data_IF_257249836766
#
_entry.id   IF_257249836766
#
_cell.length_a   1.000
_cell.length_b   1.000
_cell.length_c   1.000
_cell.angle_alpha   90.00
_cell.angle_beta   90.00
_cell.angle_gamma   90.00
#
_symmetry.space_group_name_H-M   'P 1'
#
loop_
_entity.id
_entity.type
_entity.pdbx_description
1 polymer ?
#
# COMPACT_ATOMS: atom_id res chain seq x y z
N UNK A 1 2.13 -20.08 -17.20
CA UNK A 1 2.01 -18.95 -16.37
C UNK A 1 1.06 -17.70 -16.81
N UNK A 2 0.73 -17.20 -15.95
CA UNK A 2 -0.34 -16.09 -16.51
C UNK A 2 0.69 -14.89 -16.39
N UNK A 3 0.07 -14.13 -17.91
CA UNK A 3 1.08 -12.93 -18.43
C UNK A 3 0.13 -11.56 -17.72
N UNK A 4 0.80 -10.81 -16.87
CA UNK A 4 -0.01 -9.57 -16.67
C UNK A 4 -0.51 -8.68 -18.32
N UNK A 5 -1.95 -8.87 -18.31
CA UNK A 5 -2.46 -8.39 -19.94
C UNK A 5 -3.63 -7.44 -19.97
N UNK A 6 -4.17 -7.56 -21.49
CA UNK A 6 -5.40 -6.42 -21.53
C UNK A 6 -6.17 -6.80 -20.74
N UNK A 7 -6.53 -8.15 -20.42
CA UNK A 7 -7.68 -8.96 -19.42
C UNK A 7 -7.87 -7.95 -18.06
N UNK A 8 -6.72 -8.24 -17.47
CA UNK A 8 -5.92 -8.08 -16.21
C UNK A 8 -6.69 -6.77 -16.07
N UNK A 9 -6.15 -5.45 -16.75
CA UNK A 9 -6.26 -4.33 -16.68
C UNK A 9 -7.64 -3.63 -16.99
N UNK A 10 -8.53 -4.86 -17.68
CA UNK A 10 -9.81 -4.68 -17.59
C UNK A 10 -10.71 -4.95 -16.39
N UNK A 11 -10.24 -5.86 -15.90
CA UNK A 11 -10.61 -6.51 -14.73
C UNK A 11 -10.34 -5.37 -13.74
N UNK A 12 -9.15 -4.97 -13.79
CA UNK A 12 -8.51 -3.86 -12.54
C UNK A 12 -9.51 -2.29 -13.00
N UNK A 13 -9.36 -2.12 -13.90
CA UNK A 13 -10.46 -0.71 -14.28
C UNK A 13 -11.64 -0.84 -14.38
N UNK A 14 -12.69 -2.19 -13.87
CA UNK A 14 -13.57 -2.28 -13.87
C UNK A 14 -14.08 -2.38 -11.92
N UNK A 15 -12.91 -2.84 -11.37
CA UNK A 15 -12.80 -3.58 -10.09
C UNK A 15 -12.76 -1.93 -9.62
N UNK A 16 -11.88 -0.72 -9.80
CA UNK A 16 -12.13 0.18 -9.67
C UNK A 16 -13.71 1.40 -9.44
N UNK A 17 -14.54 0.83 -10.15
CA UNK A 17 -15.79 1.30 -10.07
C UNK A 17 -15.96 3.15 -10.63
N UNK A 18 -14.95 2.95 -11.34
CA UNK A 18 -15.11 4.71 -12.20
C UNK A 18 -16.14 4.74 -12.97
N UNK A 19 -17.19 6.15 -12.95
CA UNK A 19 -18.13 6.25 -13.85
C UNK A 19 -18.45 7.17 -14.66
N UNK A 20 -18.97 6.91 -15.68
CA UNK A 20 -19.23 7.61 -17.10
C UNK A 20 -19.39 8.92 -16.75
N UNK A 21 -18.90 10.12 -17.83
CA UNK A 21 -18.39 11.40 -17.41
C UNK A 21 -17.64 11.69 -16.26
N UNK A 22 -16.92 10.73 -15.72
CA UNK A 22 -15.70 10.96 -14.33
C UNK A 22 -14.38 11.36 -15.24
N UNK A 23 -13.69 12.29 -14.88
CA UNK A 23 -12.39 12.83 -15.61
C UNK A 23 -11.18 12.07 -14.51
N UNK A 24 -10.29 11.08 -15.17
CA UNK A 24 -9.81 10.00 -14.72
C UNK A 24 -8.12 11.01 -14.98
N UNK A 25 -7.30 10.97 -13.77
CA UNK A 25 -5.92 11.00 -13.76
C UNK A 25 -5.10 10.05 -14.71
N UNK A 26 -4.21 9.11 -15.16
CA UNK A 26 -3.89 7.99 -15.25
C UNK A 26 -2.04 9.01 -14.76
N UNK A 27 -1.81 8.94 -13.92
CA UNK A 27 -0.92 9.10 -12.62
C UNK A 27 0.27 8.29 -12.95
N UNK A 28 1.50 8.06 -14.01
CA UNK A 28 2.03 7.10 -14.45
C UNK A 28 3.30 7.11 -14.64
N UNK A 29 3.72 6.47 -13.53
CA UNK A 29 5.36 6.00 -13.25
C UNK A 29 5.72 5.17 -14.01
N UNK A 30 6.06 5.65 -15.33
CA UNK A 30 7.30 4.57 -16.07
C UNK A 30 7.91 5.46 -17.68
N UNK A 31 8.59 4.65 -18.16
CA UNK A 31 9.48 5.12 -19.56
C UNK A 31 8.51 4.97 -20.84
N UNK A 32 9.04 5.81 -21.89
CA UNK A 32 8.19 5.58 -23.00
C UNK A 32 8.15 4.44 -23.77
N UNK A 33 9.32 3.47 -23.21
CA UNK A 33 9.10 2.13 -23.32
C UNK A 33 7.92 1.57 -22.69
N UNK A 34 7.25 1.42 -21.97
CA UNK A 34 6.15 1.56 -20.78
C UNK A 34 4.64 2.06 -21.62
N UNK A 35 4.70 2.79 -21.93
CA UNK A 35 3.22 3.85 -22.31
C UNK A 35 2.42 2.57 -23.00
N UNK A 36 2.64 1.26 -23.53
CA UNK A 36 1.44 0.58 -24.01
C UNK A 36 0.59 -0.03 -23.16
N UNK A 37 0.80 0.40 -21.84
CA UNK A 37 0.49 -0.36 -20.76
C UNK A 37 -0.62 1.03 -20.06
N UNK A 38 0.08 2.06 -20.21
CA UNK A 38 -0.89 3.83 -19.94
C UNK A 38 -1.71 3.47 -20.89
N UNK A 39 -1.69 3.40 -22.49
CA UNK A 39 -2.64 3.65 -23.54
C UNK A 39 -3.71 2.40 -22.99
N UNK A 40 -3.14 1.07 -22.98
CA UNK A 40 -4.38 0.58 -22.32
C UNK A 40 -4.80 0.75 -21.07
N UNK A 41 -4.85 1.28 -20.38
CA UNK A 41 -5.60 2.01 -19.18
C UNK A 41 -7.03 2.94 -19.68
N UNK A 42 -6.03 3.84 -20.50
CA UNK A 42 -6.76 4.66 -21.31
C UNK A 42 -7.70 4.45 -22.21
N UNK A 43 -7.43 3.53 -22.65
CA UNK A 43 -8.73 2.85 -23.42
C UNK A 43 -9.64 2.02 -22.72
N UNK A 44 -9.38 1.32 -21.27
CA UNK A 44 -10.60 0.68 -20.67
C UNK A 44 -11.26 1.62 -19.79
N UNK A 45 -10.24 2.48 -19.57
CA UNK A 45 -11.67 3.94 -19.26
C UNK A 45 -12.03 4.39 -19.71
N UNK A 46 -12.05 4.96 -21.15
CA UNK A 46 -12.67 5.16 -21.89
C UNK A 46 -14.10 4.79 -22.65
N UNK A 47 -13.49 2.56 -22.54
CA UNK A 47 -14.37 1.94 -22.68
C UNK A 47 -15.97 2.50 -21.50
N UNK A 48 -15.75 2.64 -20.45
CA UNK A 48 -16.92 2.97 -19.58
C UNK A 48 -17.35 4.66 -19.35
N UNK A 49 -17.20 4.96 -20.65
CA UNK A 49 -17.57 6.86 -21.05
C UNK A 49 -16.72 7.52 -20.03
N UNK A 50 -15.49 7.37 -19.47
CA UNK A 50 -14.90 8.25 -18.56
C UNK A 50 -13.99 8.56 -19.65
N UNK A 51 -13.44 10.09 -19.31
CA UNK A 51 -12.48 10.70 -19.66
C UNK A 51 -10.92 10.50 -18.99
N UNK A 52 -9.68 9.69 -19.88
CA UNK A 52 -8.49 9.50 -19.40
C UNK A 52 -7.68 10.29 -19.88
N UNK A 53 -7.10 11.14 -18.27
CA UNK A 53 -5.64 12.02 -18.96
C UNK A 53 -4.48 11.32 -18.13
N UNK A 54 -3.35 11.56 -19.23
CA UNK A 54 -2.37 10.57 -19.17
C UNK A 54 -1.48 11.85 -18.71
N UNK A 55 -0.78 11.38 -17.92
CA UNK A 55 0.55 11.89 -16.53
C UNK A 55 1.56 10.98 -16.35
N UNK A 56 2.64 11.53 -17.39
CA UNK A 56 3.64 10.67 -16.90
C UNK A 56 4.72 11.05 -15.99
N UNK A 57 5.43 10.28 -15.31
CA UNK A 57 6.37 10.59 -14.45
C UNK A 57 7.84 9.90 -14.97
N UNK A 58 8.27 10.04 -16.12
CA UNK A 58 9.61 9.16 -16.42
C UNK A 58 10.79 9.91 -15.36
N UNK A 59 11.66 8.69 -14.98
CA UNK A 59 12.74 8.88 -14.16
C UNK A 59 13.87 9.69 -15.43
N UNK A 60 13.85 9.34 -16.13
CA UNK A 60 14.75 9.90 -17.19
C UNK A 60 14.69 11.84 -17.48
N UNK A 61 13.20 11.52 -18.11
CA UNK A 61 12.47 12.91 -18.39
C UNK A 61 12.50 14.04 -17.18
N UNK A 62 11.98 13.06 -15.69
CA UNK A 62 12.22 14.16 -14.73
C UNK A 62 13.42 14.60 -14.78
N UNK A 63 14.86 13.41 -14.42
CA UNK A 63 15.85 13.89 -14.29
C UNK A 63 16.71 15.24 -15.40
N UNK A 64 15.78 14.93 -16.72
CA UNK A 64 16.16 15.72 -17.45
C UNK A 64 15.72 17.64 -17.68
N UNK A 65 14.62 17.06 -17.09
CA UNK A 65 13.48 18.34 -16.89
C UNK A 65 14.24 18.84 -15.77
N UNK A 66 14.59 18.45 -14.30
CA UNK A 66 14.97 19.42 -12.99
C UNK A 66 16.65 19.80 -13.13
N UNK A 67 17.15 19.54 -14.18
CA UNK A 67 18.51 19.42 -14.19
C UNK A 67 18.31 21.16 -14.86
N UNK A 68 17.33 21.65 -15.71
CA UNK A 68 17.19 22.83 -16.36
C UNK A 68 15.89 23.70 -15.79
N UNK A 69 15.04 22.91 -14.64
CA UNK A 69 14.08 23.67 -14.33
C UNK A 69 14.80 24.60 -13.46
N UNK A 70 13.56 25.87 -13.11
CA UNK A 70 13.85 27.23 -12.26
C UNK A 70 13.02 27.15 -11.13
N UNK A 71 13.03 27.71 -10.02
CA UNK A 71 12.73 27.49 -8.53
C UNK A 71 11.04 27.85 -9.13
N UNK A 72 10.88 29.09 -10.20
CA UNK A 72 9.46 29.48 -10.73
C UNK A 72 8.83 28.63 -11.61
N UNK A 73 9.39 27.37 -11.95
CA UNK A 73 8.45 25.90 -12.68
C UNK A 73 7.41 25.89 -11.55
N UNK A 74 6.53 24.79 -11.99
CA UNK A 74 5.47 24.18 -11.17
C UNK A 74 5.07 25.16 -9.49
N UNK A 75 4.53 26.30 -10.17
CA UNK A 75 3.64 26.96 -9.05
C UNK A 75 2.53 26.33 -9.08
N UNK A 76 1.40 27.45 -7.82
CA UNK A 76 0.04 27.21 -7.41
C UNK A 76 -0.74 26.64 -8.80
N UNK A 77 -0.44 27.27 -10.12
CA UNK A 77 -1.28 27.26 -11.23
C UNK A 77 -1.56 25.89 -11.46
N UNK A 78 -0.06 25.11 -11.40
CA UNK A 78 0.40 23.64 -11.92
C UNK A 78 -0.75 22.35 -10.82
N UNK A 79 -0.26 22.85 -10.06
CA UNK A 79 -1.21 21.59 -8.89
C UNK A 79 -2.63 21.98 -9.03
N UNK A 80 -3.13 23.53 -9.02
CA UNK A 80 -4.66 23.48 -9.36
C UNK A 80 -4.98 22.87 -10.38
N UNK A 81 -4.09 22.75 -11.89
CA UNK A 81 -4.91 21.29 -12.63
C UNK A 81 -5.60 20.26 -11.73
N UNK A 82 -4.96 19.79 -10.84
CA UNK A 82 -5.17 18.62 -10.72
C UNK A 82 -6.57 18.36 -10.07
N UNK A 83 -6.79 19.05 -9.32
CA UNK A 83 -7.92 19.72 -8.86
C UNK A 83 -9.62 19.14 -9.54
N UNK A 84 -9.20 18.97 -10.90
CA UNK A 84 -10.08 18.84 -11.67
C UNK A 84 -10.42 17.62 -11.98
N UNK A 85 -9.76 16.67 -11.64
CA UNK A 85 -10.22 15.33 -11.54
C UNK A 85 -10.75 14.63 -10.61
N UNK A 86 -11.82 13.66 -11.05
CA UNK A 86 -12.54 12.77 -9.94
C UNK A 86 -11.98 11.69 -9.59
N UNK A 87 -10.85 11.19 -10.08
CA UNK A 87 -10.95 9.77 -9.85
C UNK A 87 -8.87 9.82 -10.35
N UNK A 88 -7.93 9.39 -9.74
CA UNK A 88 -6.73 8.89 -9.84
C UNK A 88 -6.16 7.79 -9.64
N UNK A 89 -5.67 7.55 -10.52
CA UNK A 89 -5.07 6.36 -11.20
C UNK A 89 -3.73 6.02 -10.60
N UNK A 90 -2.95 5.84 -10.01
CA UNK A 90 -1.34 6.20 -9.91
C UNK A 90 -0.85 4.41 -10.36
N UNK A 91 0.05 4.58 -11.32
CA UNK A 91 0.24 3.52 -12.38
C UNK A 91 2.06 3.09 -12.20
N UNK A 92 2.41 2.41 -11.34
CA UNK A 92 3.88 2.38 -11.03
C UNK A 92 4.83 1.22 -11.83
N UNK A 93 5.36 1.28 -12.50
CA UNK A 93 5.63 0.52 -13.55
C UNK A 93 7.36 -0.45 -12.54
N UNK A 94 7.84 1.05 -11.59
CA UNK A 94 8.76 0.69 -11.20
C UNK A 94 8.18 1.97 -9.55
N UNK A 95 9.25 1.91 -8.24
CA UNK A 95 8.76 2.55 -6.99
C UNK A 95 8.79 3.96 -7.74
N UNK A 96 7.88 4.54 -7.46
CA UNK A 96 7.64 6.28 -7.23
C UNK A 96 8.49 7.17 -6.49
N UNK A 97 8.79 8.33 -7.39
CA UNK A 97 9.64 9.78 -6.77
C UNK A 97 11.33 9.28 -6.74
N UNK A 98 11.66 7.96 -7.03
CA UNK A 98 12.88 7.99 -7.21
C UNK A 98 13.48 8.57 -8.48
N UNK A 99 14.44 9.79 -8.18
CA UNK A 99 14.97 10.26 -9.02
C UNK A 99 16.25 9.42 -9.92
N UNK A 100 16.94 9.46 -11.27
CA UNK A 100 17.90 9.05 -11.22
C UNK A 100 18.96 9.38 -11.32
N UNK A 101 20.21 8.64 -11.03
CA UNK A 101 21.20 8.99 -10.51
C UNK A 101 21.85 10.23 -11.49
N UNK A 102 21.45 11.40 -11.25
CA UNK A 102 22.43 12.72 -12.04
C UNK A 102 22.29 13.93 -11.41
N UNK A 103 20.85 14.51 -10.57
CA UNK A 103 20.67 15.68 -9.82
C UNK A 103 21.67 16.19 -9.05
N UNK A 104 21.95 17.85 -8.99
CA UNK A 104 22.72 18.54 -8.11
C UNK A 104 21.61 18.42 -6.48
N UNK A 105 22.55 18.36 -5.68
CA UNK A 105 21.81 18.82 -4.16
C UNK A 105 20.81 19.83 -4.56
N UNK A 106 20.89 20.82 -4.91
CA UNK A 106 19.72 21.90 -5.66
C UNK A 106 18.66 21.88 -6.14
N UNK A 107 19.20 21.11 -7.39
CA UNK A 107 17.46 20.50 -8.27
C UNK A 107 17.10 19.50 -7.46
N UNK A 108 18.07 18.51 -7.06
CA UNK A 108 17.67 17.52 -6.45
C UNK A 108 16.38 18.09 -4.83
N UNK A 109 16.04 19.04 -4.57
CA UNK A 109 15.94 19.82 -3.44
C UNK A 109 14.30 20.59 -4.11
N UNK A 110 14.85 20.90 -5.43
CA UNK A 110 13.40 21.31 -6.06
C UNK A 110 12.40 20.35 -7.18
N UNK A 111 12.84 19.28 -7.22
CA UNK A 111 12.51 17.74 -7.96
C UNK A 111 11.95 17.49 -6.45
N UNK A 112 12.26 17.58 -4.88
CA UNK A 112 11.68 16.56 -3.60
C UNK A 112 10.26 17.49 -3.82
N UNK A 113 10.42 18.86 -3.87
CA UNK A 113 9.28 20.04 -3.19
C UNK A 113 8.02 19.64 -4.53
N UNK A 114 9.03 19.13 -5.35
CA UNK A 114 7.29 19.56 -6.66
C UNK A 114 7.02 18.05 -6.19
N UNK A 115 7.69 16.87 -6.00
CA UNK A 115 7.15 15.49 -5.75
C UNK A 115 6.05 15.64 -4.66
N UNK A 116 6.48 16.12 -3.44
CA UNK A 116 5.78 16.52 -2.16
C UNK A 116 4.64 17.21 -2.30
N UNK A 117 4.54 18.12 -3.02
CA UNK A 117 3.11 19.04 -3.42
C UNK A 117 2.67 18.17 -4.23
N UNK A 118 2.65 17.60 -5.20
CA UNK A 118 2.28 16.72 -6.00
C UNK A 118 1.51 15.89 -5.58
N UNK A 119 2.29 14.90 -4.66
CA UNK A 119 1.45 13.78 -3.75
C UNK A 119 0.46 14.45 -2.55
N UNK A 120 0.84 15.98 -2.20
CA UNK A 120 -0.29 16.18 -1.41
C UNK A 120 -1.50 16.81 -1.88
N UNK A 121 -1.53 16.85 -3.24
CA UNK A 121 -2.91 17.31 -3.82
C UNK A 121 -3.53 16.38 -4.55
N UNK A 122 -2.68 15.11 -4.78
CA UNK A 122 -3.12 13.94 -5.03
C UNK A 122 -3.84 12.98 -4.16
N UNK A 123 -3.47 12.84 -2.87
CA UNK A 123 -3.80 12.41 -1.86
C UNK A 123 -5.12 12.98 -0.99
N UNK A 124 -5.48 14.45 -1.20
CA UNK A 124 -6.47 15.20 -0.77
C UNK A 124 -7.47 14.63 -1.95
N UNK A 125 -7.43 13.95 -3.38
CA UNK A 125 -8.78 13.62 -4.12
C UNK A 125 -9.11 12.52 -3.56
N UNK A 126 -10.73 12.78 -3.93
CA UNK A 126 -11.99 11.81 -3.26
C UNK A 126 -11.57 10.23 -3.69
N UNK A 127 -11.07 10.12 -4.40
CA UNK A 127 -10.67 8.81 -5.47
C UNK A 127 -9.19 8.69 -5.48
N UNK A 128 -7.90 7.76 -4.92
CA UNK A 128 -7.18 7.67 -5.64
C UNK A 128 -6.86 6.15 -4.76
N UNK A 129 -6.27 5.19 -6.61
CA UNK A 129 -6.19 4.51 -6.66
C UNK A 129 -4.60 3.54 -6.68
N UNK A 130 -3.46 2.96 -5.99
CA UNK A 130 -2.25 2.90 -6.46
C UNK A 130 -2.21 1.31 -7.52
N UNK A 131 -1.73 1.17 -8.12
CA UNK A 131 -1.48 -0.25 -8.91
C UNK A 131 0.09 -0.27 -9.37
N UNK A 132 0.40 -1.54 -8.93
CA UNK A 132 2.11 -1.65 -8.95
C UNK A 132 2.20 -2.53 -9.86
N UNK A 133 2.48 -2.42 -11.10
CA UNK A 133 2.74 -3.81 -12.24
C UNK A 133 3.86 -4.21 -12.42
N UNK A 134 3.40 -5.83 -12.12
CA UNK A 134 4.40 -6.87 -12.12
C UNK A 134 5.44 -6.57 -13.05
N UNK A 135 6.44 -5.97 -12.77
CA UNK A 135 7.63 -5.48 -13.83
C UNK A 135 9.20 -6.39 -13.36
N UNK A 136 9.79 -6.85 -14.38
CA UNK A 136 11.42 -6.93 -13.60
C UNK A 136 12.20 -5.68 -12.79
N UNK A 137 11.93 -4.45 -13.45
CA UNK A 137 12.15 -3.30 -12.43
C UNK A 137 11.65 -3.60 -11.31
N UNK A 138 10.59 -3.43 -10.83
CA UNK A 138 9.59 -3.37 -9.52
C UNK A 138 10.45 -4.40 -8.54
N UNK A 139 10.56 -5.96 -9.36
CA UNK A 139 11.08 -7.23 -8.58
C UNK A 139 12.77 -6.76 -8.64
N UNK A 140 13.24 -6.38 -9.15
CA UNK A 140 15.08 -5.97 -8.23
C UNK A 140 14.85 -4.57 -7.50
N UNK A 141 14.25 -3.65 -7.51
CA UNK A 141 13.81 -2.59 -6.57
C UNK A 141 12.95 -2.99 -5.01
N UNK A 142 12.39 -4.22 -5.10
CA UNK A 142 12.48 -4.60 -4.04
C UNK A 142 12.86 -6.14 -3.60
N UNK A 143 14.13 -6.45 -4.38
CA UNK A 143 15.27 -7.38 -3.79
C UNK A 143 14.68 -8.88 -3.75
N UNK A 144 13.55 -9.06 -5.34
CA UNK A 144 12.76 -10.13 -5.04
C UNK A 144 13.37 -10.90 -6.74
N UNK A 145 13.21 -11.96 -6.96
CA UNK A 145 13.67 -12.96 -8.01
C UNK A 145 12.46 -12.54 -9.00
N UNK A 146 12.88 -11.46 -10.44
CA UNK A 146 11.80 -11.28 -11.17
C UNK A 146 10.89 -12.40 -11.25
N UNK A 147 11.51 -13.42 -11.49
CA UNK A 147 10.37 -14.10 -12.26
C UNK A 147 9.30 -14.79 -10.95
N UNK A 148 9.79 -14.80 -10.02
CA UNK A 148 9.04 -15.21 -9.03
C UNK A 148 7.97 -13.70 -8.50
N UNK A 149 8.06 -12.78 -8.71
CA UNK A 149 7.95 -11.58 -8.63
C UNK A 149 6.51 -11.61 -9.19
N UNK A 150 6.45 -11.69 -10.53
CA UNK A 150 5.85 -11.54 -11.64
C UNK A 150 4.84 -12.31 -11.44
N UNK A 151 5.33 -13.53 -11.74
CA UNK A 151 3.93 -14.69 -11.26
C UNK A 151 3.23 -14.07 -10.09
N UNK A 152 3.81 -14.12 -8.88
CA UNK A 152 2.88 -13.75 -7.66
C UNK A 152 2.13 -12.81 -7.60
N UNK A 153 2.83 -11.24 -7.80
CA UNK A 153 1.71 -10.24 -8.24
C UNK A 153 0.73 -10.35 -9.34
N UNK A 154 0.92 -11.13 -10.40
CA UNK A 154 0.02 -11.38 -11.76
C UNK A 154 -0.99 -12.18 -11.10
N UNK A 155 -0.63 -13.68 -10.13
CA UNK A 155 -1.66 -14.65 -9.81
C UNK A 155 -2.92 -13.69 -8.53
N UNK A 156 -1.76 -12.63 -7.93
CA UNK A 156 -3.08 -11.47 -7.06
C UNK A 156 -3.86 -10.93 -7.95
N UNK A 157 -3.48 -10.56 -8.56
CA UNK A 157 -4.05 -9.65 -9.73
C UNK A 157 -5.44 -10.45 -10.62
N UNK A 158 -5.31 -11.69 -11.19
CA UNK A 158 -5.75 -12.32 -11.61
C UNK A 158 -7.34 -13.00 -10.84
N UNK A 159 -7.65 -12.02 -9.46
CA UNK A 159 -8.83 -12.39 -9.29
C UNK A 159 -10.36 -12.24 -9.65
N UNK A 160 -11.43 -12.90 -8.88
CA UNK A 160 -12.72 -12.17 -9.41
C UNK A 160 -12.90 -10.99 -8.21
N UNK A 161 -12.52 -10.14 -8.51
CA UNK A 161 -13.15 -8.76 -7.60
C UNK A 161 -14.42 -8.36 -6.90
N UNK A 162 -15.43 -9.04 -8.16
CA UNK A 162 -16.71 -9.09 -7.82
C UNK A 162 -16.83 -10.03 -6.44
N UNK A 163 -16.34 -10.88 -6.72
CA UNK A 163 -16.36 -12.20 -5.68
C UNK A 163 -15.65 -11.49 -4.06
N UNK A 164 -14.28 -11.28 -4.63
CA UNK A 164 -13.13 -10.90 -3.15
C UNK A 164 -14.22 -9.59 -2.56
N UNK A 165 -14.61 -8.82 -3.30
CA UNK A 165 -15.57 -7.62 -2.50
C UNK A 165 -16.51 -8.00 -1.41
N UNK A 166 -17.53 -9.28 -2.17
CA UNK A 166 -18.73 -9.57 -1.28
C UNK A 166 -18.03 -10.51 -0.42
N UNK A 167 -16.89 -11.72 -0.18
CA UNK A 167 -16.06 -12.14 0.59
C UNK A 167 -15.87 -11.12 2.13
N UNK A 168 -15.43 -9.99 1.66
CA UNK A 168 -14.59 -9.42 2.28
C UNK A 168 -16.21 -8.54 3.17
N UNK A 169 -16.71 -7.92 2.71
CA UNK A 169 -17.76 -7.54 2.99
C UNK A 169 -18.18 -8.42 3.81
N UNK A 170 -19.15 -9.75 3.55
CA UNK A 170 -19.65 -10.82 4.36
C UNK A 170 -18.68 -10.80 5.93
N UNK A 171 -17.50 -10.65 5.47
CA UNK A 171 -16.32 -10.93 6.51
C UNK A 171 -16.63 -9.69 7.57
N UNK A 172 -16.21 -8.77 7.11
CA UNK A 172 -16.58 -7.55 7.59
C UNK A 172 -18.22 -7.28 9.02
N UNK A 173 -19.61 -7.99 7.91
CA UNK A 173 -20.74 -8.03 8.53
C UNK A 173 -20.59 -9.19 9.50
N UNK A 174 -19.74 -10.17 9.69
CA UNK A 174 -19.62 -11.09 10.55
C UNK A 174 -19.11 -10.75 12.22
N UNK A 175 -18.21 -10.07 11.57
CA UNK A 175 -17.43 -9.34 12.97
C UNK A 175 -17.73 -7.93 13.06
N UNK A 176 -18.01 -7.09 12.65
CA UNK A 176 -18.38 -5.25 12.67
C UNK A 176 -19.02 -5.43 13.86
N UNK A 177 -19.54 -6.37 14.95
CA UNK A 177 -20.05 -5.72 15.98
C UNK A 177 -19.56 -6.37 17.37
N UNK A 178 -17.90 -6.94 17.29
CA UNK A 178 -17.02 -7.22 17.88
C UNK A 178 -16.10 -5.88 18.17
N UNK A 179 -16.13 -6.12 19.97
CA UNK A 179 -15.21 -5.20 20.52
C UNK A 179 -13.64 -5.38 20.76
N UNK A 180 -13.31 -6.70 20.64
CA UNK A 180 -11.92 -6.61 21.15
C UNK A 180 -12.16 -7.81 19.97
N UNK A 181 -10.44 -8.17 19.69
CA UNK A 181 -9.83 -9.54 18.91
C UNK A 181 -8.37 -9.72 19.62
N UNK A 182 -8.27 -11.19 19.52
CA UNK A 182 -7.26 -11.79 20.07
C UNK A 182 -6.64 -12.99 18.81
N UNK A 183 -5.02 -12.63 18.84
CA UNK A 183 -3.94 -13.20 17.81
C UNK A 183 -3.29 -13.73 18.38
N UNK A 184 -3.37 -15.19 18.20
CA UNK A 184 -2.71 -16.66 18.65
C UNK A 184 -1.97 -16.80 17.69
N UNK A 185 -0.19 -16.89 18.10
CA UNK A 185 0.95 -17.00 16.60
C UNK A 185 1.49 -18.08 17.12
N UNK A 186 1.90 -18.35 18.57
CA UNK A 186 2.23 -19.77 19.15
C UNK A 186 1.29 -19.91 20.60
N UNK A 187 1.76 -20.86 21.12
CA UNK A 187 1.49 -21.43 22.65
C UNK A 187 1.54 -20.29 23.54
N UNK A 188 2.37 -19.57 23.32
CA UNK A 188 2.88 -18.90 24.42
C UNK A 188 2.60 -17.25 23.82
N UNK A 189 2.03 -16.76 22.54
CA UNK A 189 2.28 -16.05 22.06
C UNK A 189 0.60 -14.96 21.66
N UNK A 190 0.23 -14.06 22.45
CA UNK A 190 -1.24 -13.87 22.76
C UNK A 190 -1.44 -12.07 22.22
N UNK A 191 -1.85 -11.84 21.50
CA UNK A 191 -1.77 -10.44 21.54
C UNK A 191 -3.50 -9.89 21.56
N UNK A 192 -3.88 -8.89 22.27
CA UNK A 192 -5.08 -8.84 22.09
C UNK A 192 -5.55 -7.31 21.79
N UNK A 193 -6.33 -6.73 20.88
CA UNK A 193 -6.61 -5.11 20.44
C UNK A 193 -7.93 -5.22 21.17
N UNK A 194 -8.55 -3.77 21.42
CA UNK A 194 -9.62 -3.45 21.61
C UNK A 194 -10.25 -2.74 20.49
N UNK A 195 -11.64 -3.23 19.72
CA UNK A 195 -12.02 -1.93 18.68
C UNK A 195 -13.02 -1.58 18.74
N UNK A 196 -13.41 -1.07 19.85
CA UNK A 196 -14.32 -0.40 20.62
C UNK A 196 -14.89 1.36 20.15
N UNK A 197 -15.86 0.75 18.90
CA UNK A 197 -16.33 2.24 18.14
C UNK A 197 -15.76 2.24 17.68
N UNK A 198 -15.21 1.42 16.47
CA UNK A 198 -13.89 1.28 15.57
C UNK A 198 -14.95 1.03 14.19
N UNK A 199 -14.61 1.51 12.93
CA UNK A 199 -15.37 0.79 11.64
C UNK A 199 -14.27 -0.10 10.78
N UNK A 200 -14.61 -0.80 10.41
CA UNK A 200 -13.87 -1.77 9.45
C UNK A 200 -13.67 -1.06 8.33
N UNK A 201 -12.82 -1.23 7.28
CA UNK A 201 -12.24 -0.93 6.00
C UNK A 201 -11.81 -2.64 5.12
N UNK A 202 -12.51 -1.89 3.75
CA UNK A 202 -12.66 -3.11 2.51
C UNK A 202 -11.68 -2.33 1.78
N UNK A 203 -10.47 -3.07 1.37
CA UNK A 203 -9.78 -2.75 0.22
C UNK A 203 -9.95 -4.20 -0.70
N UNK A 204 -10.80 -4.24 -1.99
CA UNK A 204 -11.36 -5.05 -2.62
C UNK A 204 -11.24 -4.63 -4.51
N UNK A 205 -10.44 -3.53 -4.88
CA UNK A 205 -9.98 -2.94 -5.89
C UNK A 205 -9.95 -1.09 -5.88
N UNK A 206 -10.36 -0.93 -5.35
CA UNK A 206 -10.29 0.57 -5.08
C UNK A 206 -9.48 1.37 -4.30
N UNK A 207 -8.85 0.78 -3.58
CA UNK A 207 -7.03 1.49 -3.04
C UNK A 207 -6.26 1.13 -3.21
N UNK A 208 -5.69 0.02 -2.90
CA UNK A 208 -4.56 -0.28 -2.89
C UNK A 208 -4.10 -1.73 -3.57
N UNK A 209 -3.57 -1.67 -4.60
CA UNK A 209 -3.56 -2.92 -5.97
C UNK A 209 -2.09 -3.29 -6.05
N UNK A 210 -2.05 -4.81 -5.58
CA UNK A 210 -2.84 -6.05 -5.69
C UNK A 210 -3.51 -5.67 -4.20
N UNK A 211 -4.89 -6.04 -4.56
CA UNK A 211 -5.83 -5.86 -3.39
C UNK A 211 -6.24 -7.05 -2.30
N UNK A 212 -7.13 -6.72 -1.44
CA UNK A 212 -7.78 -8.10 -1.25
C UNK A 212 -7.51 -8.04 0.75
N UNK A 213 -7.95 -6.97 1.42
CA UNK A 213 -7.60 -7.08 2.65
C UNK A 213 -9.22 -6.27 3.40
N UNK A 214 -9.07 -6.88 4.83
CA UNK A 214 -10.31 -6.20 5.67
C UNK A 214 -9.10 -5.34 6.71
N UNK A 215 -9.28 -3.87 7.00
CA UNK A 215 -8.58 -3.66 8.27
C UNK A 215 -9.25 -2.71 9.02
N UNK A 216 -8.66 -2.44 10.24
CA UNK A 216 -9.37 -1.48 11.48
C UNK A 216 -8.52 -1.00 12.25
N UNK A 217 -8.44 0.36 12.84
CA UNK A 217 -7.76 0.75 13.80
C UNK A 217 -7.89 0.17 14.91
N UNK A 218 -7.39 -0.12 15.83
CA UNK A 218 -7.33 -0.68 17.47
C UNK A 218 -7.65 0.59 17.86
N UNK A 219 -7.67 0.58 19.30
CA UNK A 219 -7.38 1.59 20.28
C UNK A 219 -6.30 1.77 20.68
N UNK A 220 -5.77 2.99 20.61
CA UNK A 220 -3.89 3.39 20.82
C UNK A 220 -3.30 2.64 21.62
N UNK A 221 -4.18 3.11 23.05
CA UNK A 221 -3.63 2.47 24.37
C UNK A 221 -3.86 0.99 24.94
N UNK A 222 -4.87 0.61 23.83
CA UNK A 222 -5.72 -0.65 24.52
C UNK A 222 -5.10 -2.04 23.87
N UNK A 223 -3.66 -1.97 23.38
CA UNK A 223 -3.40 -3.43 22.58
C UNK A 223 -2.45 -3.59 23.54
N UNK A 224 -2.45 -5.08 24.08
CA UNK A 224 -1.62 -5.69 25.09
C UNK A 224 -1.28 -7.46 25.09
N UNK A 225 0.31 -7.77 24.93
CA UNK A 225 0.50 -9.20 25.10
C UNK A 225 2.13 -9.22 24.12
N UNK A 226 1.72 -10.74 23.74
CA UNK A 226 2.91 -11.13 22.58
C UNK A 226 2.39 -11.44 21.46
N UNK A 227 3.46 -10.84 20.61
CA UNK A 227 3.04 -11.48 19.23
C UNK A 227 4.34 -12.10 18.28
N UNK A 228 4.45 -13.39 18.30
CA UNK A 228 5.37 -13.72 17.35
C UNK A 228 5.34 -13.56 15.54
N UNK A 229 6.33 -13.15 15.08
CA UNK A 229 6.58 -13.81 13.52
C UNK A 229 7.86 -14.38 13.15
N UNK A 230 7.58 -15.43 12.16
CA UNK A 230 8.46 -15.86 11.56
C UNK A 230 9.57 -15.39 10.65
N UNK A 231 8.95 -14.01 10.33
CA UNK A 231 9.64 -13.01 9.78
C UNK A 231 9.06 -11.48 9.23
N UNK A 232 10.28 -11.14 9.90
CA UNK A 232 9.59 -9.65 9.63
C UNK A 232 10.66 -8.74 8.73
N UNK A 233 9.88 -7.98 7.71
CA UNK A 233 11.14 -7.08 6.61
C UNK A 233 10.52 -5.94 7.15
N UNK A 234 11.85 -5.60 7.73
CA UNK A 234 11.65 -3.86 7.99
C UNK A 234 12.03 -2.40 7.02
N UNK A 235 12.99 -3.11 6.25
CA UNK A 235 13.33 -2.09 5.23
C UNK A 235 13.29 -2.97 4.25
N UNK A 236 14.39 -2.10 2.57
CA UNK A 236 14.59 -2.90 1.70
C UNK A 236 15.53 -4.02 1.62
N UNK A 237 16.42 -3.75 2.85
CA UNK A 237 17.80 -4.56 3.21
C UNK A 237 17.75 -5.15 4.52
N UNK A 238 16.39 -5.13 5.69
CA UNK A 238 16.61 -5.31 6.63
C UNK A 238 15.55 -6.55 7.19
N UNK A 239 15.80 -7.87 7.46
CA UNK A 239 14.59 -8.54 8.06
C UNK A 239 15.61 -9.25 9.19
N UNK A 240 13.82 -9.38 9.67
CA UNK A 240 14.51 -9.93 11.36
C UNK A 240 13.79 -11.44 11.31
N UNK A 241 13.78 -12.84 11.62
CA UNK A 241 13.50 -13.59 11.66
C UNK A 241 13.05 -14.42 12.57
N UNK A 242 11.83 -15.18 13.35
CA UNK A 242 11.63 -16.07 14.46
C UNK A 242 11.41 -15.38 16.19
N UNK A 243 10.92 -13.52 15.51
CA UNK A 243 11.19 -12.50 16.45
C UNK A 243 9.52 -12.60 17.33
N UNK A 244 9.73 -12.29 18.40
CA UNK A 244 8.75 -12.00 19.96
C UNK A 244 8.51 -10.71 20.10
N UNK A 245 7.87 -9.86 19.94
CA UNK A 245 7.67 -8.71 20.03
C UNK A 245 6.97 -8.79 21.67
N UNK A 246 6.93 -7.64 22.40
CA UNK A 246 6.21 -7.43 23.49
C UNK A 246 5.50 -5.95 23.55
N UNK A 247 4.26 -6.25 23.43
CA UNK A 247 3.27 -4.99 23.81
C UNK A 247 2.59 -4.49 24.95
N UNK A 248 2.55 -3.24 25.39
CA UNK A 248 2.16 -2.52 26.35
C UNK A 248 1.22 -1.27 26.26
N UNK A 249 0.33 -1.13 26.21
CA UNK A 249 -0.33 0.07 26.03
C UNK A 249 0.00 0.27 24.93
N UNK A 250 -0.77 -0.58 24.04
CA UNK A 250 -0.59 -0.11 22.36
C UNK A 250 0.62 0.20 22.07
N UNK A 251 1.49 0.21 22.56
CA UNK A 251 2.99 0.05 22.10
C UNK A 251 4.11 -1.08 22.11
N UNK A 252 4.83 -1.18 21.05
CA UNK A 252 5.87 -2.18 21.08
C UNK A 252 6.95 -1.79 22.09
N UNK A 253 7.33 -2.08 22.93
CA UNK A 253 7.72 -1.82 23.88
C UNK A 253 9.53 -2.37 23.82
N UNK A 254 9.44 -3.84 23.58
CA UNK A 254 10.65 -4.12 23.19
C UNK A 254 10.46 -5.86 22.01
N UNK A 255 11.73 -6.49 22.32
CA UNK A 255 11.40 -7.89 21.42
C UNK A 255 12.67 -8.72 22.07
N UNK A 256 12.59 -9.65 21.67
CA UNK A 256 13.62 -10.94 21.89
C UNK A 256 14.95 -10.82 20.86
N UNK A 257 14.68 -9.71 19.89
CA UNK A 257 15.42 -9.53 19.03
C UNK A 257 16.99 -8.48 19.15
N UNK A 258 17.85 -8.37 19.48
CA UNK A 258 18.32 -7.13 19.31
C UNK A 258 18.75 -5.93 18.23
N UNK A 259 18.21 -6.87 16.92
CA UNK A 259 18.25 -6.02 15.97
C UNK A 259 17.23 -5.47 15.65
N UNK A 260 15.93 -5.98 16.10
CA UNK A 260 14.90 -5.51 16.40
C UNK A 260 14.46 -3.95 17.25
N UNK A 261 14.94 -4.74 18.17
CA UNK A 261 15.38 -3.27 19.47
C UNK A 261 16.37 -2.18 18.70
N UNK A 262 17.17 -2.56 17.64
CA UNK A 262 17.45 -1.29 17.17
C UNK A 262 16.64 -0.47 16.52
N UNK A 263 16.15 -1.23 15.78
CA UNK A 263 15.30 -0.45 14.87
C UNK A 263 13.95 0.33 15.41
N UNK A 264 13.46 -0.19 17.01
CA UNK A 264 12.90 0.45 17.39
C UNK A 264 13.07 1.80 18.22
N UNK A 265 14.32 2.06 18.05
CA UNK A 265 14.76 3.11 18.84
C UNK A 265 14.89 4.41 17.64
N UNK A 266 15.19 3.87 16.49
CA UNK A 266 15.23 4.66 15.60
C UNK A 266 13.85 5.39 14.97
N UNK A 267 12.84 4.53 15.55
CA UNK A 267 11.35 5.22 14.98
C UNK A 267 11.04 6.36 15.79
N UNK A 268 9.98 7.14 14.46
CA UNK A 268 10.17 8.70 15.33
C UNK A 268 8.79 8.39 16.45
N UNK A 269 8.87 9.71 17.20
CA UNK A 269 7.92 10.11 17.67
C UNK A 269 6.10 9.09 17.59
N UNK A 270 5.62 8.44 18.13
CA UNK A 270 4.46 7.32 18.34
C UNK A 270 4.54 6.41 17.12
N UNK A 271 5.83 6.30 16.42
CA UNK A 271 6.31 5.26 15.06
C UNK A 271 5.84 3.68 15.64
N UNK A 272 5.90 3.55 17.25
CA UNK A 272 6.09 1.97 17.86
C UNK A 272 4.37 1.65 18.74
N UNK A 273 3.56 2.71 17.94
CA UNK A 273 1.75 2.41 18.45
C UNK A 273 1.34 1.66 17.65
N UNK A 274 0.93 0.35 17.66
CA UNK A 274 0.25 -0.36 16.85
C UNK A 274 -1.31 0.42 16.13
N UNK A 275 -0.86 0.36 15.64
CA UNK A 275 -2.23 1.91 14.35
C UNK A 275 -3.11 0.78 13.50
N UNK A 276 -3.03 -0.22 13.07
CA UNK A 276 -4.03 -1.23 12.56
C UNK A 276 -3.74 -2.00 12.76
N UNK A 277 -5.17 -3.17 12.52
CA UNK A 277 -4.80 -4.39 12.56
C UNK A 277 -5.55 -4.80 10.78
N UNK A 278 -4.97 -5.90 10.08
CA UNK A 278 -5.66 -5.58 8.92
C UNK A 278 -5.28 -7.05 8.11
N UNK A 279 -6.24 -8.44 7.44
CA UNK A 279 -6.58 -9.28 7.40
C UNK A 279 -6.43 -9.64 6.37
N UNK A 280 -5.76 -10.23 5.61
CA UNK A 280 -5.78 -10.74 4.06
C UNK A 280 -6.37 -11.51 3.37
N UNK A 281 -7.11 -11.32 2.59
CA UNK A 281 -8.26 -11.69 2.04
C UNK A 281 -8.02 -12.47 0.26
N UNK A 282 -7.21 -11.90 0.13
CA UNK A 282 -6.47 -12.58 -1.62
C UNK A 282 -6.24 -13.85 -1.39
N UNK A 283 -6.83 -15.28 -2.18
CA UNK A 283 -6.52 -16.41 -2.30
C UNK A 283 -5.91 -16.59 -3.12
N UNK A 284 -5.77 -15.61 -4.11
CA UNK A 284 -4.77 -16.45 -5.55
C UNK A 284 -3.06 -16.17 -5.08
N UNK A 285 -2.93 -14.93 -3.42
CA UNK A 285 -1.62 -15.07 -2.69
C UNK A 285 -1.82 -16.00 -2.30
N UNK A 286 -0.45 -17.17 -2.63
CA UNK A 286 -0.39 -18.34 -1.60
C UNK A 286 0.83 -18.41 -0.85
N UNK A 287 1.53 -17.47 -0.63
CA UNK A 287 3.22 -17.92 -0.04
C UNK A 287 3.79 -16.27 -0.23
N UNK A 288 4.28 -15.65 1.15
CA UNK A 288 4.74 -14.79 1.06
C UNK A 288 6.06 -14.91 0.82
N UNK A 289 6.28 -13.72 0.05
CA UNK A 289 7.49 -13.54 -0.77
C UNK A 289 8.54 -12.38 -0.27
N UNK A 290 8.05 -12.08 0.90
CA UNK A 290 8.69 -10.40 1.55
C UNK A 290 8.73 -9.31 0.75
N UNK A 291 7.50 -9.00 0.24
CA UNK A 291 7.25 -7.80 -0.61
C UNK A 291 5.67 -7.73 0.36
N UNK A 292 5.87 -6.82 1.23
CA UNK A 292 4.56 -6.44 2.12
C UNK A 292 3.19 -5.66 1.89
N UNK A 293 3.37 -5.37 0.39
CA UNK A 293 2.01 -4.90 0.16
C UNK A 293 0.96 -5.88 -0.97
N UNK A 294 2.23 -7.28 -1.22
CA UNK A 294 1.76 -8.18 -1.71
C UNK A 294 1.54 -9.20 -0.43
N UNK A 295 2.25 -9.45 0.85
CA UNK A 295 2.18 -10.47 1.79
C UNK A 295 1.13 -10.44 2.42
N UNK A 296 0.56 -8.94 2.81
CA UNK A 296 -0.42 -8.33 4.25
C UNK A 296 -1.78 -8.66 3.13
N UNK A 297 -1.99 -9.20 1.82
CA UNK A 297 -3.25 -9.13 0.94
C UNK A 297 -3.39 -11.02 1.61
N UNK A 298 -2.68 -11.64 1.40
CA UNK A 298 -2.98 -13.14 1.17
C UNK A 298 -3.57 -13.90 2.33
N UNK A 299 -4.62 -14.72 1.75
CA UNK A 299 -5.51 -14.97 2.74
C UNK A 299 -5.28 -15.89 4.31
N UNK A 300 -5.95 -15.21 5.20
CA UNK A 300 -5.19 -16.26 6.54
C UNK A 300 -4.59 -15.59 6.66
N UNK A 301 -3.48 -14.22 6.58
CA UNK A 301 -2.34 -13.43 7.23
C UNK A 301 -3.24 -12.47 7.99
N UNK A 302 -2.49 -11.89 8.91
CA UNK A 302 -2.84 -10.65 9.86
C UNK A 302 -1.94 -9.89 9.44
N UNK A 303 -1.62 -8.72 9.94
CA UNK A 303 -0.42 -7.90 9.41
C UNK A 303 -1.03 -6.71 10.89
N UNK A 304 0.14 -5.91 11.41
CA UNK A 304 0.34 -5.14 11.79
C UNK A 304 0.71 -3.50 11.57
N UNK A 305 -0.12 -2.94 11.29
CA UNK A 305 0.25 -1.16 11.27
C UNK A 305 1.26 -1.07 12.23
N UNK A 306 1.96 -0.29 12.14
CA UNK A 306 2.80 0.33 13.38
C UNK A 306 2.80 2.19 13.01
N UNK A 307 2.64 3.00 13.63
CA UNK A 307 2.31 4.59 13.09
C UNK A 307 1.46 5.40 13.09
N UNK A 308 1.50 6.21 11.78
CA UNK A 308 -0.09 6.91 11.61
C UNK A 308 -0.96 5.94 11.32
N UNK A 309 -2.71 6.57 12.12
CA UNK A 309 -3.64 5.86 12.04
C UNK A 309 -4.78 6.69 11.72
N UNK A 310 -4.59 7.90 11.57
CA UNK A 310 -5.55 9.31 11.68
C UNK A 310 -5.99 8.79 10.08
N UNK A 311 -5.53 7.86 9.36
CA UNK A 311 -6.09 7.49 7.70
C UNK A 311 -6.89 6.27 7.78
N UNK A 312 -7.15 5.60 9.07
CA UNK A 312 -7.45 4.43 9.15
C UNK A 312 -9.22 4.64 10.48
N UNK A 313 -8.84 5.58 10.62
CA UNK A 313 -9.96 5.83 11.38
C UNK A 313 -9.30 5.60 13.38
N UNK A 314 -8.37 6.09 13.08
CA UNK A 314 -7.34 6.67 14.39
C UNK A 314 -6.96 7.64 14.81
N UNK A 315 -6.47 7.60 15.82
CA UNK A 315 -6.16 9.09 16.75
C UNK A 315 -4.23 9.13 16.64
N UNK A 316 -3.71 8.17 16.39
CA UNK A 316 -1.88 8.25 16.48
C UNK A 316 -1.33 9.10 15.08
N UNK A 317 -0.96 10.53 15.29
CA UNK A 317 0.02 10.92 14.39
C UNK A 317 1.39 10.79 14.28
N UNK A 318 1.61 10.09 13.66
CA UNK A 318 3.12 9.75 12.90
C UNK A 318 3.24 10.39 11.55
N UNK A 319 4.52 10.48 11.60
CA UNK A 319 5.22 10.42 10.14
C UNK A 319 5.42 9.20 9.06
N UNK A 320 5.28 7.98 9.92
CA UNK A 320 5.17 6.97 9.07
C UNK A 320 4.25 6.27 9.01
N UNK A 321 3.99 4.94 8.44
CA UNK A 321 3.34 3.81 8.57
C UNK A 321 3.79 2.70 7.68
N UNK A 322 3.83 1.31 8.97
CA UNK A 322 4.64 -0.03 8.13
C UNK A 322 4.15 -0.95 8.91
N UNK A 323 3.76 -2.24 7.92
CA UNK A 323 3.01 -3.31 8.16
C UNK A 323 4.09 -4.26 8.29
N UNK A 324 3.33 -5.32 9.33
CA UNK A 324 3.90 -6.37 9.67
C UNK A 324 3.48 -7.40 9.64
N UNK A 325 3.46 -8.31 8.82
CA UNK A 325 2.65 -9.43 8.20
C UNK A 325 3.07 -10.58 8.79
N UNK A 326 2.38 -11.69 9.23
CA UNK A 326 2.14 -12.50 10.11
C UNK A 326 0.79 -14.04 9.69
N UNK A 327 1.31 -15.34 10.59
CA UNK A 327 0.68 -15.84 10.42
C UNK A 327 -0.31 -16.27 11.38
N UNK A 328 -1.41 -16.74 12.31
CA UNK A 328 -1.50 -17.11 13.23
C UNK A 328 -3.40 -17.06 13.10
N UNK A 329 -3.89 -17.28 14.47
CA UNK A 329 -5.31 -17.83 14.92
C UNK A 329 -5.62 -16.57 15.13
N UNK A 330 -7.10 -16.25 14.38
CA UNK A 330 -7.62 -14.74 14.89
C UNK A 330 -8.71 -14.71 15.11
N UNK A 331 -8.96 -14.67 17.00
CA UNK A 331 -10.56 -14.54 17.37
C UNK A 331 -11.33 -13.63 17.61
N UNK A 332 -12.09 -13.30 17.74
CA UNK A 332 -12.92 -12.14 18.36
C UNK A 332 -14.57 -12.31 18.85
N UNK A 333 -13.94 -11.21 19.61
CA UNK A 333 -14.83 -11.44 21.32
C UNK A 333 -16.41 -10.27 20.66
#
# INVERSE_FOLDING_TARGET
MIEFNNLIIEKLVKAIEIKEGELVLLHFWGDDKDRDVLHNFSCKVSKLGATPFEFQQSRETNCNVFNVAKETCYNEKYYNLFKGFDVIIDICMYKPVIPSQNLSKEKFNLYREYMSKTFDVLSDMKKFVQIRIPTEQLAKESNIEPKLFIEKMTNAYNIDYDELKKECLQKVESIKNKSSVCIKTSQNCELKLSLDNRKWFVDAGDGDLPCGEISIAPIEDKTNGTIYFDKLYLDDDFTVEKVILTVENGKIISSDSNEFNGFLKELPPNGNIIGELGIGMNKNVTELIGYEVLDEKMYGTFHLGIGMNTLFGGQNKCVMHMDFVGTGKIMFD
#
